data_IF_341894801071
#
_entry.id   IF_341894801071
#
_cell.length_a   1.000
_cell.length_b   1.000
_cell.length_c   1.000
_cell.angle_alpha   90.00
_cell.angle_beta   90.00
_cell.angle_gamma   90.00
#
_symmetry.space_group_name_H-M   'P 1'
#
loop_
_entity.id
_entity.type
_entity.pdbx_description
1 polymer ?
#
# COMPACT_ATOMS: atom_id res chain seq x y z
N UNK A 1 25.17 -1.80 15.73
CA UNK A 1 24.80 -1.21 14.66
C UNK A 1 23.67 -1.96 14.34
N UNK A 2 22.52 -0.99 13.90
CA UNK A 2 21.20 -1.68 13.53
C UNK A 2 21.28 -1.40 11.94
N UNK A 3 20.34 -2.66 11.06
CA UNK A 3 19.57 -2.63 9.65
C UNK A 3 18.68 -2.14 10.15
N UNK A 4 18.27 -1.01 9.14
CA UNK A 4 16.62 -0.28 8.82
C UNK A 4 16.48 -0.20 7.13
N UNK A 5 15.23 -0.67 7.24
CA UNK A 5 14.51 -0.83 5.70
C UNK A 5 13.32 0.01 6.00
N UNK A 6 12.76 0.65 5.67
CA UNK A 6 11.12 1.21 5.05
C UNK A 6 10.26 0.28 5.47
N UNK A 7 8.93 0.51 5.96
CA UNK A 7 8.10 -0.52 5.88
C UNK A 7 6.70 -0.03 5.34
N UNK A 8 6.33 -0.37 4.63
CA UNK A 8 4.51 -0.34 4.30
C UNK A 8 3.75 -0.61 5.37
N UNK A 9 3.29 0.25 5.83
CA UNK A 9 2.13 0.18 7.31
C UNK A 9 0.59 0.30 6.83
N UNK A 10 0.20 -0.95 6.82
CA UNK A 10 -0.98 -1.08 6.08
C UNK A 10 -2.25 -0.08 6.85
N UNK A 11 -2.90 0.87 6.86
CA UNK A 11 -3.82 1.27 7.82
C UNK A 11 -4.50 0.74 8.75
N UNK A 12 -4.85 0.44 9.56
CA UNK A 12 -5.33 -0.34 10.55
C UNK A 12 -6.66 -0.04 10.55
N UNK A 13 -7.73 -0.74 10.09
CA UNK A 13 -9.53 -0.50 9.84
C UNK A 13 -9.99 -0.57 11.29
N UNK A 14 -11.00 0.60 11.69
CA UNK A 14 -12.18 0.71 12.64
C UNK A 14 -12.56 -0.75 12.71
N UNK A 15 -13.20 -1.10 13.57
CA UNK A 15 -14.44 -2.33 13.84
C UNK A 15 -15.76 -1.92 12.65
N UNK A 16 -16.05 -0.88 13.19
CA UNK A 16 -17.07 -0.08 11.88
C UNK A 16 -16.87 -0.45 10.58
N UNK A 17 -15.28 -0.30 9.89
CA UNK A 17 -14.46 -0.42 9.10
C UNK A 17 -14.56 -1.82 8.38
N UNK A 18 -14.23 -2.72 9.17
CA UNK A 18 -14.46 -4.08 8.76
C UNK A 18 -15.97 -5.00 8.51
N UNK A 19 -16.85 -4.26 9.60
CA UNK A 19 -18.07 -4.73 9.38
C UNK A 19 -18.88 -4.23 8.30
N UNK A 20 -18.60 -3.07 7.92
CA UNK A 20 -18.96 -2.84 6.43
C UNK A 20 -18.31 -3.19 5.48
N UNK A 21 -16.83 -3.65 5.30
CA UNK A 21 -16.19 -4.55 4.11
C UNK A 21 -16.61 -5.84 4.02
N UNK A 22 -16.88 -6.90 5.65
CA UNK A 22 -17.50 -8.04 5.12
C UNK A 22 -19.38 -7.46 4.70
N UNK A 23 -20.04 -6.81 4.89
CA UNK A 23 -21.48 -6.63 4.47
C UNK A 23 -21.47 -6.53 3.17
N UNK A 24 -20.43 -5.34 2.61
CA UNK A 24 -20.90 -5.09 1.29
C UNK A 24 -20.11 -6.48 0.47
N UNK A 25 -18.73 -6.98 0.91
CA UNK A 25 -18.40 -8.03 0.58
C UNK A 25 -19.32 -9.38 0.09
N UNK A 26 -20.43 -9.82 1.02
CA UNK A 26 -21.45 -10.63 0.96
C UNK A 26 -22.23 -10.21 0.06
N UNK A 27 -23.06 -8.72 0.22
CA UNK A 27 -23.74 -8.51 -1.07
C UNK A 27 -23.24 -8.58 -2.53
N UNK A 28 -22.02 -8.05 -2.32
CA UNK A 28 -21.36 -8.25 -3.88
C UNK A 28 -21.15 -9.65 -4.63
N UNK A 29 -20.76 -10.99 -3.46
CA UNK A 29 -20.66 -12.17 -3.45
C UNK A 29 -22.30 -12.70 -4.05
N UNK A 30 -22.89 -12.37 -3.49
CA UNK A 30 -24.44 -13.38 -3.94
C UNK A 30 -24.87 -12.44 -5.24
N UNK A 31 -24.41 -11.24 -5.62
CA UNK A 31 -24.77 -10.63 -6.67
C UNK A 31 -24.21 -11.06 -8.28
N UNK A 32 -22.81 -11.48 -7.82
CA UNK A 32 -21.92 -12.54 -8.42
C UNK A 32 -22.22 -13.57 -9.15
N UNK A 33 -23.52 -13.84 -8.20
CA UNK A 33 -23.71 -15.41 -9.14
C UNK A 33 -24.44 -14.85 -10.33
N UNK A 34 -24.94 -13.91 -10.71
CA UNK A 34 -25.10 -13.24 -12.16
C UNK A 34 -24.14 -13.85 -12.74
N UNK A 35 -24.07 -14.19 -13.87
CA UNK A 35 -23.10 -14.24 -14.80
C UNK A 35 -22.63 -12.72 -15.76
N UNK A 36 -23.60 -12.06 -15.75
CA UNK A 36 -23.41 -10.95 -16.37
C UNK A 36 -22.62 -9.57 -15.65
N UNK A 37 -22.73 -9.82 -14.16
CA UNK A 37 -22.44 -8.91 -13.32
C UNK A 37 -20.98 -8.54 -13.61
N UNK A 38 -20.06 -9.75 -13.28
CA UNK A 38 -18.58 -8.80 -13.71
C UNK A 38 -18.08 -8.20 -14.45
N UNK A 39 -18.86 -8.99 -15.79
CA UNK A 39 -18.84 -8.45 -17.67
C UNK A 39 -18.95 -6.82 -17.27
N UNK A 40 -20.19 -6.21 -16.80
CA UNK A 40 -20.49 -4.84 -16.67
C UNK A 40 -19.56 -3.75 -15.89
N UNK A 41 -18.86 -4.61 -14.95
CA UNK A 41 -17.84 -4.06 -14.02
C UNK A 41 -16.75 -3.38 -14.48
N UNK A 42 -17.07 -1.96 -14.71
CA UNK A 42 -15.85 -0.63 -15.31
C UNK A 42 -15.13 -0.56 -14.28
N UNK A 43 -13.75 -1.44 -13.66
CA UNK A 43 -12.68 -0.50 -12.71
C UNK A 43 -11.89 0.09 -12.86
N UNK A 44 -11.11 1.86 -12.34
CA UNK A 44 -10.15 2.58 -12.59
C UNK A 44 -9.34 3.16 -11.00
N UNK A 45 -8.48 2.77 -11.22
CA UNK A 45 -7.68 3.11 -10.08
C UNK A 45 -6.31 4.06 -10.72
N UNK A 46 -5.74 4.89 -9.62
CA UNK A 46 -4.79 5.92 -9.76
C UNK A 46 -3.38 4.71 -9.47
N UNK A 47 -2.63 4.74 -10.07
CA UNK A 47 -0.82 4.72 -9.40
C UNK A 47 -0.11 5.49 -9.56
N UNK A 48 0.99 6.19 -8.96
CA UNK A 48 1.79 6.82 -8.86
C UNK A 48 2.76 6.09 -9.45
N UNK A 49 2.96 6.36 -11.07
CA UNK A 49 4.48 5.79 -11.79
C UNK A 49 5.82 6.72 -11.62
N UNK A 50 6.62 6.52 -11.06
CA UNK A 50 8.05 7.54 -10.64
C UNK A 50 8.69 7.59 -12.61
N UNK A 51 8.95 8.73 -12.97
CA UNK A 51 9.60 8.74 -14.45
C UNK A 51 11.41 8.98 -14.53
N UNK A 52 11.62 7.94 -12.92
CA UNK A 52 12.82 7.71 -12.73
C UNK A 52 13.22 6.14 -12.22
N UNK A 53 14.03 5.54 -12.39
CA UNK A 53 14.37 4.45 -11.66
C UNK A 53 14.51 4.99 -10.02
N UNK A 54 13.02 4.21 -9.41
CA UNK A 54 13.70 4.35 -7.83
C UNK A 54 14.65 3.27 -7.64
N UNK A 55 15.41 4.01 -6.89
CA UNK A 55 16.17 2.97 -5.61
C UNK A 55 15.24 2.18 -4.98
N UNK A 56 15.10 0.61 -4.91
CA UNK A 56 14.60 -0.10 -4.79
C UNK A 56 14.24 -0.33 -3.04
N UNK A 57 13.42 -0.54 -2.01
CA UNK A 57 13.90 -0.76 -0.85
C UNK A 57 14.83 -1.37 -0.20
N UNK A 58 15.45 -2.23 -0.76
CA UNK A 58 16.31 -3.20 -0.90
C UNK A 58 17.69 -2.04 -1.40
N UNK A 59 17.67 -1.50 -2.05
CA UNK A 59 18.82 -0.87 -2.28
C UNK A 59 19.32 0.32 -1.30
N UNK A 60 17.99 1.20 -0.91
CA UNK A 60 18.05 2.04 0.50
C UNK A 60 18.34 1.80 1.57
N UNK A 61 18.18 0.57 1.84
CA UNK A 61 18.66 0.08 2.92
C UNK A 61 20.07 0.99 3.53
N UNK A 62 19.89 1.24 4.65
CA UNK A 62 21.35 1.43 5.27
C UNK A 62 22.10 0.88 6.85
N UNK A 63 23.28 0.46 7.07
CA UNK A 63 23.50 0.41 8.79
C UNK A 63 23.47 1.64 9.60
N UNK A 64 22.93 2.03 10.75
CA UNK A 64 23.17 3.18 11.53
C UNK A 64 23.64 2.20 13.20
N UNK A 65 24.27 3.70 13.48
CA UNK A 65 25.05 3.29 14.63
C UNK A 65 23.95 3.44 15.78
N UNK A 66 24.19 3.11 17.03
CA UNK A 66 23.07 3.03 18.07
C UNK A 66 22.40 4.87 18.34
N UNK A 67 23.25 5.24 18.01
CA UNK A 67 23.02 6.87 18.53
C UNK A 67 22.81 7.77 17.55
N UNK A 68 22.70 7.01 15.98
CA UNK A 68 22.33 7.90 14.85
C UNK A 68 21.17 8.16 15.15
N UNK A 69 20.15 9.50 14.42
CA UNK A 69 18.95 9.86 14.58
C UNK A 69 18.36 8.84 13.07
N UNK A 70 16.92 9.10 13.42
CA UNK A 70 16.36 8.03 12.79
C UNK A 70 16.84 8.75 11.07
N UNK A 71 16.63 8.08 10.39
CA UNK A 71 17.04 8.64 8.73
C UNK A 71 15.63 9.36 8.30
N UNK A 72 15.70 10.86 8.25
CA UNK A 72 14.60 11.64 7.59
C UNK A 72 14.45 11.16 6.63
N UNK A 73 13.10 10.60 6.32
CA UNK A 73 12.78 10.19 4.57
C UNK A 73 13.19 11.33 3.83
N UNK A 74 14.01 11.35 2.97
CA UNK A 74 14.38 11.74 1.14
C UNK A 74 14.01 10.95 0.65
N UNK A 75 12.98 10.33 0.62
CA UNK A 75 12.57 10.20 -0.72
C UNK A 75 12.40 11.29 -1.22
N UNK A 76 13.58 12.05 -1.55
CA UNK A 76 13.21 13.62 -2.81
C UNK A 76 13.68 12.84 -4.11
N UNK A 77 12.26 12.89 -5.00
CA UNK A 77 12.76 12.82 -6.43
C UNK A 77 12.99 14.20 -6.29
N UNK A 78 14.81 14.09 -6.48
CA UNK A 78 15.65 14.99 -7.00
C UNK A 78 14.60 15.75 -8.31
N UNK A 79 14.07 16.98 -7.76
CA UNK A 79 14.13 18.24 -8.82
C UNK A 79 15.45 18.48 -9.35
#
# INVERSE_FOLDING_TARGET
>A
MHHVAAKFVLRLLTDEQKENCVTVSQELFDRSNDENFLKNVITGDETWVYGYDVETKRQSSQWVGPSSPRPKNTSVAQM
#
